data_IF_470870569541
#
_entry.id   IF_470870569541
#
_cell.length_a   1.000
_cell.length_b   1.000
_cell.length_c   1.000
_cell.angle_alpha   90.00
_cell.angle_beta   90.00
_cell.angle_gamma   90.00
#
_symmetry.space_group_name_H-M   'P 1'
#
loop_
_entity.id
_entity.type
_entity.pdbx_description
1 polymer ?
#
# COMPACT_ATOMS: atom_id res chain seq x y z
N UNK A 1 22.13 -9.86 -7.05
CA UNK A 1 20.96 -8.54 -6.97
C UNK A 1 19.94 -8.89 -7.78
N UNK A 2 18.52 -9.42 -7.08
CA UNK A 2 17.64 -9.98 -8.07
C UNK A 2 17.32 -8.57 -9.13
N UNK A 3 17.36 -8.56 -10.52
CA UNK A 3 16.33 -7.73 -11.73
C UNK A 3 14.94 -8.17 -11.71
N UNK A 4 14.50 -7.16 -11.95
CA UNK A 4 12.36 -6.87 -11.98
C UNK A 4 12.27 -6.50 -13.57
N UNK A 5 11.71 -7.38 -14.56
CA UNK A 5 10.72 -6.46 -15.18
C UNK A 5 9.75 -6.72 -15.05
N UNK A 6 9.48 -5.40 -15.12
CA UNK A 6 7.57 -5.26 -15.06
C UNK A 6 6.79 -4.80 -16.14
N UNK A 7 5.98 -5.35 -15.98
CA UNK A 7 4.59 -4.68 -17.44
C UNK A 7 2.76 -4.43 -16.60
N UNK A 8 3.02 -3.36 -16.35
CA UNK A 8 1.88 -2.57 -15.91
C UNK A 8 0.84 -2.30 -16.98
N UNK A 9 -0.48 -2.77 -17.60
CA UNK A 9 -1.12 -2.36 -18.62
C UNK A 9 -2.33 -1.93 -17.68
N UNK A 10 -3.02 -0.71 -17.65
CA UNK A 10 -4.25 -0.67 -17.10
C UNK A 10 -4.75 0.08 -18.62
N UNK A 11 -6.19 -0.39 -18.98
CA UNK A 11 -7.34 0.04 -19.79
C UNK A 11 -8.40 0.11 -19.64
N UNK A 12 -8.78 1.66 -20.14
CA UNK A 12 -10.41 1.52 -19.96
C UNK A 12 -11.15 2.02 -21.51
N UNK A 13 -12.51 1.30 -21.36
CA UNK A 13 -13.48 0.86 -22.31
C UNK A 13 -14.20 2.31 -21.94
N UNK A 14 -14.64 2.98 -22.76
CA UNK A 14 -15.83 3.55 -22.67
C UNK A 14 -17.30 3.46 -23.60
N UNK A 15 -18.07 3.20 -22.73
CA UNK A 15 -19.81 2.97 -23.73
C UNK A 15 -19.78 4.18 -24.83
N UNK A 16 -19.62 5.65 -24.57
CA UNK A 16 -19.55 6.69 -25.29
C UNK A 16 -18.19 7.22 -25.51
N UNK A 17 -17.96 8.21 -26.59
CA UNK A 17 -16.71 8.70 -26.50
C UNK A 17 -16.26 9.89 -25.56
N UNK A 18 -15.24 10.10 -25.04
CA UNK A 18 -15.25 10.91 -23.98
C UNK A 18 -14.01 11.98 -24.48
N UNK A 19 -13.92 13.21 -23.87
CA UNK A 19 -12.57 14.06 -24.03
C UNK A 19 -12.40 14.97 -22.83
N UNK A 20 -11.24 15.49 -23.05
CA UNK A 20 -10.65 16.20 -21.76
C UNK A 20 -10.07 15.24 -20.84
N UNK A 21 -10.07 13.94 -20.93
CA UNK A 21 -9.45 13.14 -19.81
C UNK A 21 -8.32 13.40 -19.07
N UNK A 22 -8.51 13.95 -18.09
CA UNK A 22 -7.83 14.47 -17.22
C UNK A 22 -7.51 13.50 -16.09
N UNK A 23 -6.54 13.50 -15.81
CA UNK A 23 -5.48 11.70 -15.30
C UNK A 23 -4.31 11.96 -14.11
N UNK A 24 -4.81 11.11 -13.52
CA UNK A 24 -3.08 11.02 -12.19
C UNK A 24 -3.22 9.60 -12.36
N UNK A 25 -1.91 9.34 -12.04
CA UNK A 25 -1.02 8.22 -12.10
C UNK A 25 -0.27 7.91 -10.84
N UNK A 26 -0.28 6.96 -10.60
CA UNK A 26 1.25 6.91 -9.18
C UNK A 26 1.65 5.46 -9.75
N UNK A 27 2.51 5.60 -10.78
CA UNK A 27 3.40 4.32 -11.50
C UNK A 27 4.79 4.65 -11.63
N UNK A 28 5.43 5.64 -11.13
CA UNK A 28 6.28 5.64 -10.89
C UNK A 28 6.95 5.09 -9.34
N UNK A 29 7.71 3.80 -9.82
CA UNK A 29 8.68 3.30 -8.19
C UNK A 29 9.28 4.57 -7.47
N UNK A 30 9.68 4.10 -6.16
CA UNK A 30 10.32 4.57 -5.46
C UNK A 30 12.39 4.42 -5.81
N UNK A 31 13.04 5.16 -5.75
CA UNK A 31 14.02 5.22 -5.97
C UNK A 31 14.74 5.49 -4.96
N UNK A 32 15.73 4.32 -4.16
CA UNK A 32 16.38 4.58 -3.18
C UNK A 32 17.67 3.14 -3.03
N UNK A 33 18.19 3.59 -1.46
CA UNK A 33 19.01 2.38 -1.26
C UNK A 33 18.73 0.91 -1.08
N UNK A 34 17.32 0.89 -1.13
CA UNK A 34 16.70 -0.32 -1.41
C UNK A 34 15.68 -0.65 -2.58
N UNK A 35 16.00 -0.01 -3.67
CA UNK A 35 15.57 -0.28 -5.07
C UNK A 35 15.98 0.72 -5.60
N UNK A 36 16.74 0.16 -7.29
CA UNK A 36 17.04 1.23 -8.21
C UNK A 36 16.58 0.75 -9.12
N UNK A 37 15.95 2.44 -9.68
CA UNK A 37 15.11 1.97 -11.39
C UNK A 37 15.88 2.28 -12.27
N UNK A 38 16.12 1.55 -13.10
CA UNK A 38 17.06 1.58 -14.39
C UNK A 38 16.53 1.52 -15.43
N UNK A 39 15.53 1.84 -15.48
CA UNK A 39 14.21 1.99 -17.09
C UNK A 39 12.73 2.12 -16.51
N UNK A 40 12.65 3.21 -17.02
CA UNK A 40 10.98 3.48 -17.07
C UNK A 40 10.68 4.35 -18.16
N UNK A 41 9.72 3.14 -18.65
CA UNK A 41 8.88 3.75 -20.13
C UNK A 41 7.24 3.54 -19.88
N UNK A 42 6.83 5.02 -20.48
CA UNK A 42 5.42 5.23 -19.80
C UNK A 42 4.85 5.09 -21.59
N UNK A 43 4.21 4.50 -22.15
CA UNK A 43 3.19 4.43 -23.26
C UNK A 43 1.90 4.65 -22.43
N UNK A 44 1.76 5.95 -22.96
CA UNK A 44 -0.23 6.24 -22.97
C UNK A 44 -0.75 6.31 -24.77
N UNK A 45 -2.31 6.17 -24.53
CA UNK A 45 -2.91 6.50 -26.05
C UNK A 45 -3.02 8.26 -26.22
N UNK A 46 -2.76 8.36 -27.81
CA UNK A 46 -2.67 9.58 -27.85
C UNK A 46 -0.89 10.41 -27.37
N UNK A 47 -0.30 9.71 -26.57
CA UNK A 47 1.09 10.53 -26.52
C UNK A 47 1.20 11.49 -26.16
N UNK A 48 0.15 11.76 -24.33
CA UNK A 48 0.02 13.32 -23.96
C UNK A 48 1.25 13.48 -23.11
N UNK A 49 1.27 14.59 -23.57
CA UNK A 49 2.41 14.78 -22.27
C UNK A 49 2.50 14.85 -20.74
N UNK A 50 2.91 14.11 -19.96
CA UNK A 50 2.89 14.00 -18.58
C UNK A 50 3.99 14.52 -17.93
N UNK A 51 2.95 15.81 -16.94
CA UNK A 51 4.00 16.23 -15.99
C UNK A 51 3.94 15.30 -14.84
N UNK A 52 5.35 15.91 -14.04
CA UNK A 52 5.30 14.66 -12.90
C UNK A 52 6.01 15.66 -11.64
N UNK A 53 5.27 15.49 -10.36
CA UNK A 53 5.58 15.96 -9.77
C UNK A 53 5.45 14.82 -8.22
N UNK A 54 6.23 15.80 -6.68
CA UNK A 54 6.60 14.34 -5.53
C UNK A 54 5.35 14.61 -4.24
N UNK A 55 4.51 14.14 -4.36
CA UNK A 55 3.28 14.42 -3.36
C UNK A 55 4.25 14.31 -1.92
N UNK A 56 3.21 14.71 -1.23
CA UNK A 56 3.34 14.73 0.18
C UNK A 56 4.21 13.72 1.30
N UNK A 57 3.64 12.51 0.47
CA UNK A 57 4.29 11.58 1.18
C UNK A 57 5.74 10.83 0.36
N UNK A 58 6.35 11.63 -0.52
CA UNK A 58 7.06 11.29 -1.77
C UNK A 58 6.97 10.76 -2.34
N UNK A 59 5.83 10.17 -3.07
CA UNK A 59 5.23 9.32 -4.11
C UNK A 59 5.83 10.32 -5.61
N UNK A 60 6.55 9.89 -6.76
CA UNK A 60 6.10 10.24 -7.77
C UNK A 60 5.10 10.36 -8.45
N UNK A 61 4.03 11.41 -8.95
CA UNK A 61 3.02 11.21 -9.35
C UNK A 61 2.81 12.26 -11.21
N UNK A 62 2.18 11.60 -11.81
CA UNK A 62 2.08 11.68 -12.91
C UNK A 62 1.05 12.04 -13.36
N UNK A 63 0.62 12.92 -13.91
CA UNK A 63 -0.88 13.95 -14.63
C UNK A 63 -0.90 14.23 -15.85
N UNK A 64 -1.34 13.83 -16.46
CA UNK A 64 -1.56 14.46 -17.78
C UNK A 64 -3.33 14.47 -18.02
N UNK A 65 -3.46 15.24 -19.09
CA UNK A 65 -5.00 15.29 -20.31
C UNK A 65 -4.68 14.77 -21.62
N UNK A 66 -6.15 13.77 -21.49
CA UNK A 66 -6.14 13.43 -23.15
C UNK A 66 -7.18 14.00 -23.61
N UNK A 67 -7.21 15.23 -24.49
CA UNK A 67 -7.90 15.87 -25.30
C UNK A 67 -9.15 15.42 -26.63
N UNK A 68 -8.11 14.29 -27.46
CA UNK A 68 -8.99 13.92 -28.42
C UNK A 68 -9.99 12.98 -28.01
N UNK A 69 -11.30 12.94 -28.74
CA UNK A 69 -12.26 12.08 -28.61
C UNK A 69 -12.08 10.63 -28.64
N UNK A 70 -11.85 9.77 -27.74
CA UNK A 70 -11.67 8.27 -27.51
C UNK A 70 -12.84 8.08 -26.67
N UNK A 71 -12.62 6.27 -27.41
CA UNK A 71 -13.45 5.33 -26.61
C UNK A 71 -12.96 4.79 -25.70
N UNK A 72 -11.66 4.90 -25.38
CA UNK A 72 -10.06 3.91 -25.06
C UNK A 72 -9.45 4.70 -24.39
N UNK A 73 -8.94 4.08 -23.22
CA UNK A 73 -7.43 4.68 -23.35
C UNK A 73 -6.50 3.29 -22.66
N UNK A 74 -5.23 3.47 -22.61
CA UNK A 74 -4.87 2.39 -22.49
C UNK A 74 -3.45 2.81 -21.75
N UNK A 75 -2.82 2.59 -20.87
CA UNK A 75 -1.58 3.09 -19.78
C UNK A 75 -0.74 2.28 -19.83
N UNK A 76 0.56 2.09 -20.55
CA UNK A 76 1.20 1.03 -20.42
C UNK A 76 2.24 1.22 -20.02
N UNK A 77 3.07 0.74 -18.42
CA UNK A 77 4.49 1.28 -17.76
C UNK A 77 5.15 0.05 -17.90
N UNK A 78 5.94 0.09 -18.39
CA UNK A 78 7.17 -0.79 -18.53
C UNK A 78 8.69 -0.68 -17.31
N UNK A 79 8.82 -1.12 -16.77
CA UNK A 79 9.75 -0.79 -15.83
C UNK A 79 11.46 -2.02 -15.61
N UNK A 80 12.29 -1.60 -14.95
CA UNK A 80 13.05 -2.71 -14.99
C UNK A 80 13.73 -1.69 -13.82
N UNK A 81 13.85 -2.88 -12.76
CA UNK A 81 14.03 -2.28 -11.40
C UNK A 81 15.26 -3.60 -10.62
N UNK A 82 16.01 -2.77 -9.78
CA UNK A 82 16.83 -3.79 -8.78
C UNK A 82 16.77 -3.92 -7.48
N UNK A 83 16.23 -4.63 -6.64
CA UNK A 83 16.40 -4.28 -5.69
C UNK A 83 17.42 -5.33 -4.19
N UNK A 84 17.48 -4.34 -3.74
CA UNK A 84 18.65 -4.41 -2.62
C UNK A 84 18.22 -4.94 -1.28
N UNK A 85 18.58 -5.88 -0.52
CA UNK A 85 18.38 -6.64 0.60
C UNK A 85 18.00 -5.64 1.78
N UNK A 86 16.65 -5.40 2.68
CA UNK A 86 16.32 -4.45 3.42
C UNK A 86 16.73 -5.53 5.03
N UNK A 87 17.44 -5.48 5.51
CA UNK A 87 17.38 -5.19 7.04
C UNK A 87 16.31 -5.41 7.89
N UNK A 88 15.89 -6.68 9.09
CA UNK A 88 14.54 -6.67 9.73
C UNK A 88 15.16 -5.41 10.21
N UNK A 89 14.37 -4.69 10.98
CA UNK A 89 14.64 -3.94 12.87
C UNK A 89 15.57 -4.90 13.66
N UNK A 90 16.77 -4.08 13.86
CA UNK A 90 16.97 -4.73 15.45
C UNK A 90 16.40 -4.52 16.34
N UNK A 91 15.98 -5.92 17.09
CA UNK A 91 15.01 -5.88 18.33
C UNK A 91 16.02 -6.19 19.78
N UNK A 92 16.73 -5.39 19.60
CA UNK A 92 17.86 -5.64 21.02
C UNK A 92 17.69 -4.33 21.99
N UNK A 93 16.73 -3.67 22.04
CA UNK A 93 16.58 -2.11 23.36
C UNK A 93 15.62 -2.96 23.59
N UNK A 94 15.30 -2.54 25.25
CA UNK A 94 14.10 -2.81 26.01
C UNK A 94 12.75 -2.75 25.46
N UNK A 95 11.82 -3.31 25.17
CA UNK A 95 10.33 -3.29 25.06
C UNK A 95 9.78 -1.41 25.06
N UNK A 96 9.93 -1.29 26.81
CA UNK A 96 9.87 -0.08 26.76
C UNK A 96 10.39 1.04 26.50
N UNK A 97 11.30 1.22 26.22
CA UNK A 97 12.42 2.11 26.02
C UNK A 97 11.59 2.49 23.87
N UNK A 98 11.75 1.23 23.24
CA UNK A 98 11.01 1.43 21.96
C UNK A 98 10.04 1.57 22.04
N UNK A 99 9.01 1.57 22.77
CA UNK A 99 7.90 2.37 22.98
C UNK A 99 7.33 3.47 23.34
N UNK A 100 8.45 3.75 24.24
CA UNK A 100 8.91 5.78 24.38
C UNK A 100 9.21 6.14 23.46
N UNK A 101 10.10 5.96 22.49
CA UNK A 101 10.61 6.64 21.01
C UNK A 101 9.19 6.58 20.17
N UNK A 102 8.55 5.54 19.76
CA UNK A 102 6.99 5.83 19.22
C UNK A 102 6.06 6.84 19.73
N UNK A 103 6.32 6.86 21.03
CA UNK A 103 5.37 8.00 21.61
C UNK A 103 5.82 9.37 21.47
N UNK A 104 7.01 9.22 21.41
CA UNK A 104 7.56 10.78 21.29
C UNK A 104 7.40 10.76 19.84
N UNK A 105 7.31 10.05 18.79
CA UNK A 105 7.25 10.27 17.34
C UNK A 105 5.87 11.16 16.87
N UNK A 106 5.28 10.61 17.88
CA UNK A 106 3.65 11.22 17.58
C UNK A 106 3.78 12.90 17.53
N UNK A 107 4.53 13.07 18.33
CA UNK A 107 4.78 14.93 17.86
C UNK A 107 5.67 15.55 17.11
N UNK A 108 6.25 14.67 16.01
CA UNK A 108 7.27 14.49 14.87
C UNK A 108 6.28 14.98 13.63
N UNK A 109 5.96 15.75 12.81
CA UNK A 109 5.34 16.12 11.90
C UNK A 109 5.53 14.95 11.05
N UNK A 110 6.27 14.69 10.24
CA UNK A 110 6.61 13.43 9.40
C UNK A 110 5.86 12.50 9.26
N UNK A 111 5.38 11.47 11.33
CA UNK A 111 5.00 10.82 11.39
C UNK A 111 3.56 10.90 11.82
N UNK A 112 2.72 12.18 12.14
CA UNK A 112 1.34 12.63 12.57
C UNK A 112 0.40 11.74 11.83
N UNK A 113 0.45 12.23 10.83
CA UNK A 113 -0.77 11.36 9.90
C UNK A 113 -0.47 9.90 9.59
N UNK A 114 0.67 9.38 9.61
CA UNK A 114 0.68 8.12 10.02
C UNK A 114 -0.25 7.64 11.59
N UNK A 115 -0.70 8.16 12.02
CA UNK A 115 -0.79 8.04 14.14
C UNK A 115 -1.95 8.07 13.54
N UNK A 116 -2.84 8.42 12.78
CA UNK A 116 -3.93 9.01 12.63
C UNK A 116 -4.84 7.85 12.89
N UNK A 117 -5.65 7.73 13.75
CA UNK A 117 -6.62 6.52 13.56
C UNK A 117 -7.93 6.89 12.91
N UNK A 118 -8.03 6.26 12.03
CA UNK A 118 -9.08 5.68 11.41
C UNK A 118 -10.88 5.52 12.04
N UNK A 119 -11.98 6.33 11.81
CA UNK A 119 -12.89 5.96 12.21
C UNK A 119 -14.01 4.82 11.90
N UNK A 120 -14.43 3.48 12.66
CA UNK A 120 -15.27 3.29 12.29
C UNK A 120 -16.04 2.10 13.03
N UNK A 121 -17.53 1.92 13.04
CA UNK A 121 -18.00 1.15 14.03
C UNK A 121 -17.11 0.02 14.79
N UNK A 122 -16.86 -0.71 14.04
CA UNK A 122 -16.47 -1.74 14.64
C UNK A 122 -14.98 -1.76 15.32
N UNK A 123 -14.57 -0.57 15.81
CA UNK A 123 -13.64 0.21 16.32
C UNK A 123 -13.90 -0.61 17.86
N UNK A 124 -14.49 -0.91 18.20
CA UNK A 124 -15.16 -0.95 19.90
C UNK A 124 -15.13 -2.50 19.86
N UNK A 125 -15.43 -3.40 18.68
CA UNK A 125 -15.33 -4.88 18.85
C UNK A 125 -13.68 -5.03 18.85
N UNK A 126 -12.75 -4.15 17.74
CA UNK A 126 -11.42 -4.72 17.92
C UNK A 126 -10.27 -3.96 19.04
N UNK A 127 -11.06 -3.26 19.65
CA UNK A 127 -10.27 -3.27 20.56
C UNK A 127 -10.08 -4.12 21.76
N UNK A 128 -10.87 -5.11 22.43
CA UNK A 128 -10.71 -6.17 23.10
C UNK A 128 -9.37 -7.09 22.51
N UNK A 129 -9.65 -7.41 20.81
CA UNK A 129 -8.71 -8.21 20.07
C UNK A 129 -7.39 -7.77 19.99
N UNK A 130 -7.10 -5.82 19.83
CA UNK A 130 -5.97 -5.61 19.78
C UNK A 130 -5.59 -5.96 21.05
N UNK A 131 -6.25 -5.80 22.06
CA UNK A 131 -5.14 -5.86 23.48
C UNK A 131 -4.89 -7.46 23.94
N UNK A 132 -5.63 -8.68 23.39
CA UNK A 132 -5.91 -9.21 23.78
C UNK A 132 -4.66 -9.66 22.75
N UNK A 133 -4.09 -9.62 21.86
CA UNK A 133 -3.13 -9.87 20.35
C UNK A 133 -1.43 -9.28 21.58
N UNK A 134 -1.99 -8.10 21.87
CA UNK A 134 -0.68 -6.98 22.37
C UNK A 134 -0.20 -8.14 23.71
N UNK A 135 0.88 -8.42 23.77
CA UNK A 135 1.73 -8.64 25.40
C UNK A 135 2.39 -7.26 25.96
N UNK A 136 2.38 -7.29 26.91
CA UNK A 136 2.85 -6.04 27.95
C UNK A 136 4.63 -5.91 27.48
N UNK A 137 5.31 -7.52 27.43
CA UNK A 137 6.37 -7.39 26.96
C UNK A 137 6.91 -8.03 26.00
N UNK A 138 6.32 -7.38 24.66
CA UNK A 138 5.99 -7.09 23.10
C UNK A 138 6.93 -5.86 23.15
N UNK A 139 7.78 -5.92 22.27
CA UNK A 139 8.47 -5.12 21.44
C UNK A 139 7.74 -4.12 19.93
N UNK A 140 7.17 -3.05 19.78
CA UNK A 140 7.05 -2.51 18.74
C UNK A 140 6.73 -3.78 17.58
N UNK A 141 7.97 -4.69 17.19
CA UNK A 141 8.06 -5.45 15.88
C UNK A 141 7.45 -6.57 15.89
N UNK A 142 7.63 -7.42 17.43
CA UNK A 142 7.11 -8.46 18.01
C UNK A 142 4.91 -8.20 17.93
N UNK A 143 4.69 -6.80 18.18
CA UNK A 143 3.52 -6.50 18.36
C UNK A 143 3.04 -6.57 16.71
N UNK A 144 3.75 -5.67 15.57
CA UNK A 144 3.33 -5.21 14.60
C UNK A 144 2.67 -7.27 13.80
N UNK A 145 3.77 -7.99 14.50
CA UNK A 145 4.06 -9.47 13.88
C UNK A 145 2.61 -10.27 14.44
N UNK A 146 2.33 -9.72 15.87
CA UNK A 146 1.22 -10.57 16.08
C UNK A 146 -0.06 -10.55 15.54
N UNK A 147 -0.09 -8.61 15.25
CA UNK A 147 -1.42 -8.14 14.80
C UNK A 147 -1.45 -8.58 13.14
N UNK A 148 -0.26 -9.12 12.17
CA UNK A 148 -0.62 -9.39 10.91
C UNK A 148 -0.69 -10.72 11.29
N UNK A 149 -0.34 -11.69 11.82
CA UNK A 149 -0.77 -13.14 12.07
C UNK A 149 -2.28 -13.33 12.34
N UNK A 150 -2.35 -12.47 13.47
CA UNK A 150 -4.26 -12.10 13.73
C UNK A 150 -4.91 -12.23 12.55
N UNK A 151 -4.77 -11.57 11.79
CA UNK A 151 -5.35 -10.91 10.01
C UNK A 151 -5.06 -12.20 9.36
N UNK A 152 -4.07 -12.70 8.81
CA UNK A 152 -3.62 -13.90 8.05
C UNK A 152 -4.83 -14.83 8.81
N UNK A 153 -4.62 -14.86 10.06
CA UNK A 153 -5.50 -16.31 10.45
C UNK A 153 -7.04 -15.89 10.20
N UNK A 154 -7.72 -14.68 10.65
CA UNK A 154 -8.85 -14.49 10.83
C UNK A 154 -9.68 -14.02 9.70
N UNK A 155 -9.17 -14.15 8.95
CA UNK A 155 -9.46 -12.83 7.30
C UNK A 155 -9.16 -13.91 6.09
N UNK A 156 -10.05 -14.25 5.04
CA UNK A 156 -10.53 -15.26 4.22
C UNK A 156 -9.73 -14.12 3.03
N UNK A 157 -8.70 -14.69 2.18
CA UNK A 157 -8.06 -14.33 1.22
C UNK A 157 -9.63 -15.05 -0.20
N UNK A 158 -10.40 -14.03 -0.38
CA UNK A 158 -11.56 -14.07 -1.76
C UNK A 158 -11.50 -12.68 -2.52
N UNK A 159 -11.20 -13.14 -3.75
CA UNK A 159 -11.48 -12.02 -4.96
C UNK A 159 -12.74 -12.05 -5.32
N UNK A 160 -12.79 -10.54 -5.53
CA UNK A 160 -14.53 -9.87 -6.30
C UNK A 160 -15.79 -10.38 -4.64
N UNK A 161 -15.31 -9.69 -3.89
CA UNK A 161 -16.12 -9.70 -2.38
C UNK A 161 -16.19 -8.72 -1.90
N UNK A 162 -15.08 -7.69 -2.25
CA UNK A 162 -14.56 -6.23 -1.95
C UNK A 162 -14.49 -5.35 -3.34
N UNK A 163 -14.99 -4.19 -2.56
CA UNK A 163 -14.48 -3.25 -3.91
C UNK A 163 -13.23 -1.93 -3.70
N UNK A 164 -12.91 -1.02 -4.22
CA UNK A 164 -12.58 0.14 -3.96
C UNK A 164 -13.12 1.04 -2.54
N UNK A 165 -14.86 0.97 -2.87
CA UNK A 165 -15.64 1.33 -2.07
C UNK A 165 -15.86 1.13 -0.53
N UNK A 166 -15.54 -0.55 -0.25
CA UNK A 166 -15.50 -1.45 0.82
C UNK A 166 -15.05 -1.04 1.63
N UNK A 167 -15.95 -0.30 2.73
CA UNK A 167 -15.66 0.25 4.19
C UNK A 167 -14.70 -0.94 5.00
N UNK A 168 -14.15 -0.29 6.03
CA UNK A 168 -13.78 -1.26 7.22
C UNK A 168 -14.53 -1.90 8.21
N UNK A 169 -16.12 -1.66 8.18
CA UNK A 169 -16.87 -2.21 8.45
C UNK A 169 -17.66 -3.17 8.56
N UNK A 170 -17.34 -3.07 6.85
CA UNK A 170 -17.58 -4.20 6.09
C UNK A 170 -16.57 -5.26 5.77
N UNK A 171 -15.15 -5.21 5.57
CA UNK A 171 -14.37 -5.72 6.08
C UNK A 171 -14.73 -6.66 7.11
N UNK A 172 -14.66 -6.00 8.40
CA UNK A 172 -14.73 -6.64 9.32
C UNK A 172 -16.00 -7.59 9.86
N UNK A 173 -16.73 -6.91 9.50
CA UNK A 173 -18.29 -8.23 9.21
C UNK A 173 -18.24 -9.03 8.25
N UNK A 174 -17.63 -9.32 7.59
CA UNK A 174 -17.52 -9.96 6.17
C UNK A 174 -16.55 -11.09 6.40
N UNK A 175 -15.30 -10.50 7.20
CA UNK A 175 -13.83 -12.08 7.58
C UNK A 175 -13.30 -12.09 6.28
N UNK A 176 -13.67 -11.43 5.39
CA UNK A 176 -12.86 -11.53 4.25
C UNK A 176 -12.75 -10.57 3.10
N UNK A 177 -11.79 -10.51 2.30
CA UNK A 177 -10.80 -9.74 1.42
C UNK A 177 -10.07 -9.61 0.93
N UNK A 178 -9.40 -8.74 -0.21
CA UNK A 178 -8.03 -9.23 -0.92
C UNK A 178 -6.70 -8.33 0.22
N UNK A 179 -5.73 -8.34 -0.72
CA UNK A 179 -4.98 -7.50 0.02
C UNK A 179 -4.77 -5.74 0.54
N UNK A 180 -5.61 -5.49 -0.50
CA UNK A 180 -5.79 -4.14 0.46
C UNK A 180 -6.88 -3.64 1.54
N UNK A 181 -7.79 -4.95 1.58
CA UNK A 181 -8.47 -4.67 2.83
C UNK A 181 -7.70 -5.03 4.43
N UNK A 182 -6.95 -6.22 4.02
CA UNK A 182 -5.76 -6.49 4.92
C UNK A 182 -4.64 -5.54 5.67
N UNK A 183 -4.36 -4.35 4.71
CA UNK A 183 -3.96 -4.11 4.66
C UNK A 183 -4.05 -2.75 5.64
N UNK A 184 -4.96 -2.04 5.36
CA UNK A 184 -5.97 -1.29 5.66
C UNK A 184 -6.43 -1.21 7.44
N UNK A 185 -7.06 -2.60 7.50
CA UNK A 185 -7.17 -3.39 8.94
C UNK A 185 -6.15 -3.14 9.82
N UNK A 186 -4.84 -4.28 9.54
CA UNK A 186 -3.44 -4.19 9.97
C UNK A 186 -3.11 -2.64 10.46
N UNK A 187 -3.30 -1.67 9.65
CA UNK A 187 -3.14 -0.30 9.78
C UNK A 187 -3.80 0.31 11.04
N UNK A 188 -4.94 -0.01 10.98
CA UNK A 188 -6.33 0.41 12.04
C UNK A 188 -5.36 0.08 13.40
N UNK A 189 -4.86 -1.72 13.42
CA UNK A 189 -4.79 -2.34 14.47
C UNK A 189 -3.21 -1.43 14.90
N UNK A 190 -2.16 -1.18 14.12
CA UNK A 190 -1.11 -0.67 14.28
C UNK A 190 -1.14 0.78 15.18
N UNK A 191 -1.82 1.91 14.60
CA UNK A 191 -1.94 2.68 15.01
C UNK A 191 -2.94 2.95 15.95
N UNK A 192 -4.07 2.15 16.75
CA UNK A 192 -4.56 1.95 17.68
C UNK A 192 -3.54 1.64 19.27
N UNK A 193 -2.22 1.28 18.70
CA UNK A 193 -1.11 1.27 19.68
C UNK A 193 -0.24 1.93 19.86
N UNK A 194 -0.33 3.24 19.08
CA UNK A 194 0.42 3.97 18.47
C UNK A 194 1.82 3.82 18.09
N UNK A 195 1.56 2.41 16.44
CA UNK A 195 2.42 2.09 16.05
C UNK A 195 2.39 3.56 14.77
N UNK A 196 3.47 4.17 14.15
CA UNK A 196 2.74 4.72 12.60
C UNK A 196 2.57 3.84 11.92
N UNK A 197 1.88 3.95 10.90
CA UNK A 197 1.82 3.07 9.50
C UNK A 197 0.96 3.66 8.71
N UNK A 198 1.33 2.97 7.65
CA UNK A 198 1.19 3.85 6.13
C UNK A 198 1.29 2.77 4.93
N UNK A 199 -0.02 2.83 4.37
CA UNK A 199 0.09 2.12 2.85
C UNK A 199 0.69 2.21 1.81
N UNK A 200 1.31 0.88 1.33
CA UNK A 200 2.33 0.54 0.52
C UNK A 200 1.65 -0.04 -0.75
N UNK A 201 2.02 0.23 -1.85
CA UNK A 201 1.00 -0.79 -2.99
C UNK A 201 2.86 -0.82 -3.82
N UNK A 202 2.40 -2.26 -4.69
CA UNK A 202 3.69 -2.57 -5.32
C UNK A 202 3.44 -3.83 -6.53
N UNK A 203 4.43 -4.63 -6.51
CA UNK A 203 4.42 -5.52 -7.68
C UNK A 203 5.43 -6.61 -6.53
N UNK A 204 4.48 -7.59 -7.27
CA UNK A 204 5.15 -8.86 -6.31
C UNK A 204 5.53 -9.60 -7.21
N UNK A 205 6.77 -10.48 -7.17
CA UNK A 205 7.16 -11.44 -7.95
C UNK A 205 6.86 -13.01 -7.49
N UNK A 206 5.51 -13.88 -7.08
CA UNK A 206 5.94 -15.02 -6.68
C UNK A 206 6.69 -15.93 -7.39
N UNK A 207 7.65 -16.64 -6.81
CA UNK A 207 9.05 -17.60 -6.76
C UNK A 207 8.59 -18.97 -7.55
N UNK A 208 6.87 -19.07 -7.44
CA UNK A 208 6.36 -20.39 -8.26
C UNK A 208 6.14 -20.82 -9.88
N UNK A 209 6.03 -19.55 -10.45
CA UNK A 209 5.50 -20.05 -11.82
C UNK A 209 6.07 -19.12 -13.02
N UNK A 210 7.42 -18.26 -12.52
CA UNK A 210 8.22 -17.07 -13.27
C UNK A 210 7.59 -16.10 -14.49
N UNK A 211 5.95 -15.90 -13.95
CA UNK A 211 5.28 -15.07 -14.58
C UNK A 211 3.86 -14.84 -13.53
N UNK A 212 3.96 -13.63 -13.12
CA UNK A 212 2.45 -13.18 -12.71
C UNK A 212 2.34 -12.14 -11.30
N UNK A 213 2.18 -11.42 -12.74
CA UNK A 213 2.18 -9.96 -11.79
C UNK A 213 0.51 -9.70 -11.47
N UNK A 214 -0.22 -10.57 -10.64
CA UNK A 214 -1.03 -9.89 -9.92
C UNK A 214 -0.86 -9.04 -9.22
N UNK A 215 -1.61 -7.37 -9.22
CA UNK A 215 -1.88 -6.42 -8.29
C UNK A 215 -1.62 -6.90 -6.92
N UNK A 216 -0.37 -6.98 -6.16
CA UNK A 216 -0.64 -7.40 -4.56
C UNK A 216 -0.09 -5.65 -4.50
N UNK A 217 -0.56 -5.27 -3.27
CA UNK A 217 -0.41 -4.06 -2.44
C UNK A 217 0.96 -4.04 -2.12
#
# INVERSE_FOLDING_TARGET
MPEFKIQHITKYTYDSFVRDSANKIILYPINDIYQEVLKHDLIITGHPQVDTYIDYYGNQIGSFTFIEPHNSLAINSQLSVITHPRALPMDDMFSAEQWNELYNLRNVVPYIDFLKQEYFEGLSELRPVVEAERKIEDTPYHTALNFSKYVFKNFEYIKGVTTVETTLDEIWKLRAGVCQDFAHLLMVMLRYVGIPARYVSGYICPNKDGMRGEGAT
#
